data_IF_644873967129
#
_entry.id   IF_644873967129
#
_cell.length_a   1.000
_cell.length_b   1.000
_cell.length_c   1.000
_cell.angle_alpha   90.00
_cell.angle_beta   90.00
_cell.angle_gamma   90.00
#
_symmetry.space_group_name_H-M   'P 1'
#
loop_
_entity.id
_entity.type
_entity.pdbx_description
1 polymer ?
#
# COMPACT_ATOMS: atom_id res chain seq x y z
N UNK A 1 18.32 17.99 -10.98
CA UNK A 1 17.49 18.59 -11.40
C UNK A 1 16.47 18.09 -11.86
N UNK A 2 15.16 19.01 -11.63
CA UNK A 2 13.74 18.52 -12.23
C UNK A 2 13.41 18.43 -13.74
N UNK A 3 14.27 19.59 -14.25
CA UNK A 3 14.61 19.73 -16.08
C UNK A 3 15.33 18.16 -16.90
N UNK A 4 15.40 17.24 -15.85
CA UNK A 4 16.28 15.96 -16.58
C UNK A 4 15.28 14.85 -16.43
N UNK A 5 14.08 15.51 -15.77
CA UNK A 5 12.88 13.85 -16.09
C UNK A 5 12.08 13.87 -16.65
N UNK A 6 12.39 13.00 -17.28
CA UNK A 6 11.23 12.59 -18.78
C UNK A 6 9.51 13.21 -18.58
N UNK A 7 8.88 13.92 -19.17
CA UNK A 7 7.28 14.18 -18.88
C UNK A 7 6.18 13.65 -19.39
N UNK A 8 7.20 12.21 -19.98
CA UNK A 8 5.94 11.27 -20.18
C UNK A 8 6.55 9.45 -19.85
N UNK A 9 5.98 9.05 -19.54
CA UNK A 9 6.17 7.11 -19.15
C UNK A 9 4.97 6.46 -20.12
N UNK A 10 5.67 5.45 -20.41
CA UNK A 10 4.50 4.17 -20.40
C UNK A 10 4.51 3.22 -18.85
N UNK A 11 2.92 3.32 -18.92
CA UNK A 11 2.91 2.65 -17.81
C UNK A 11 1.87 1.54 -17.38
N UNK A 12 1.54 0.54 -17.02
CA UNK A 12 0.16 -0.81 -17.07
C UNK A 12 -0.64 0.21 -16.01
N UNK A 13 -2.01 -0.31 -16.84
CA UNK A 13 -3.18 0.86 -16.05
C UNK A 13 -3.23 -0.08 -15.01
N UNK A 14 -4.17 0.39 -13.86
CA UNK A 14 -4.19 -0.12 -12.94
C UNK A 14 -5.31 -1.42 -13.04
N UNK A 15 -6.62 -1.28 -14.19
CA UNK A 15 -7.38 -3.02 -14.53
C UNK A 15 -6.03 -4.31 -14.38
N UNK A 16 -4.92 -3.57 -15.25
CA UNK A 16 -3.71 -4.40 -15.81
C UNK A 16 -3.18 -5.27 -14.08
N UNK A 17 -3.04 -4.30 -13.46
CA UNK A 17 -2.17 -4.91 -12.16
C UNK A 17 -3.25 -5.54 -11.20
N UNK A 18 -4.61 -5.09 -11.21
CA UNK A 18 -5.84 -5.84 -10.47
C UNK A 18 -6.33 -7.39 -11.06
N UNK A 19 -5.63 -7.56 -12.71
CA UNK A 19 -6.05 -8.64 -13.15
C UNK A 19 -5.13 -9.51 -12.41
N UNK A 20 -3.75 -9.50 -11.76
CA UNK A 20 -2.73 -10.47 -11.26
C UNK A 20 -3.33 -11.62 -10.41
N UNK A 21 -2.44 -12.68 -10.59
CA UNK A 21 -3.07 -13.55 -9.08
C UNK A 21 -2.92 -12.72 -8.05
N UNK A 22 -1.98 -12.27 -7.63
CA UNK A 22 -1.47 -11.28 -6.29
C UNK A 22 -0.99 -10.36 -6.64
N UNK A 23 -0.78 -9.44 -5.92
CA UNK A 23 -0.40 -7.98 -5.77
C UNK A 23 0.26 -7.64 -4.18
N UNK A 24 1.82 -7.25 -4.62
CA UNK A 24 2.16 -6.98 -3.75
C UNK A 24 2.77 -5.35 -3.73
N UNK A 25 3.05 -4.63 -2.62
CA UNK A 25 3.13 -3.30 -2.67
C UNK A 25 3.76 -3.64 -1.22
N UNK A 26 5.15 -2.67 -1.56
CA UNK A 26 5.94 -1.87 -0.70
C UNK A 26 6.13 -0.77 -0.34
N UNK A 27 5.38 -0.22 1.11
CA UNK A 27 5.44 1.40 1.36
C UNK A 27 6.86 1.40 2.24
N UNK A 28 7.36 2.38 2.72
CA UNK A 28 8.80 2.90 3.64
C UNK A 28 8.66 4.25 3.69
N UNK A 29 8.73 4.73 4.80
CA UNK A 29 8.81 5.98 5.07
C UNK A 29 7.29 7.18 5.53
N UNK A 30 8.28 8.62 5.84
CA UNK A 30 6.93 9.42 6.68
C UNK A 30 6.34 9.59 5.67
N UNK A 31 6.70 10.01 3.67
CA UNK A 31 6.46 10.23 2.67
C UNK A 31 5.35 9.24 2.22
N UNK A 32 4.88 8.14 2.83
CA UNK A 32 3.89 7.65 2.10
C UNK A 32 3.06 7.41 3.23
N UNK A 33 2.70 7.47 4.50
CA UNK A 33 1.90 7.52 5.29
C UNK A 33 0.71 7.91 5.15
N UNK A 34 0.35 9.00 4.60
CA UNK A 34 -0.75 9.50 3.97
C UNK A 34 -1.90 8.60 2.98
N UNK A 35 -0.94 7.81 2.16
CA UNK A 35 -0.86 6.84 0.95
C UNK A 35 -1.74 5.85 1.36
N UNK A 36 -0.81 5.10 2.74
CA UNK A 36 -1.36 3.87 3.29
C UNK A 36 -2.50 4.15 3.87
N UNK A 37 -2.87 5.40 4.53
CA UNK A 37 -4.09 5.99 4.99
C UNK A 37 -5.14 5.40 4.11
N UNK A 38 -5.09 6.40 2.88
CA UNK A 38 -5.64 6.47 1.89
C UNK A 38 -6.41 4.84 1.25
N UNK A 39 -5.15 4.13 1.13
CA UNK A 39 -5.66 2.70 0.69
C UNK A 39 -6.18 1.97 1.73
N UNK A 40 -6.28 1.95 3.15
CA UNK A 40 -6.36 0.99 4.15
C UNK A 40 -7.44 1.44 4.81
N UNK A 41 -7.80 2.75 5.24
CA UNK A 41 -9.00 3.02 5.83
C UNK A 41 -9.78 3.90 5.53
N UNK A 42 -9.75 4.77 4.02
CA UNK A 42 -10.34 5.43 3.45
C UNK A 42 -11.09 4.49 2.32
N UNK A 43 -12.62 5.30 1.42
CA UNK A 43 -12.70 4.24 0.48
C UNK A 43 -12.01 4.87 -0.89
N UNK A 44 -12.47 3.38 -1.72
CA UNK A 44 -11.96 3.53 -2.90
C UNK A 44 -12.22 4.58 -3.96
N UNK A 45 -11.41 5.12 -4.05
CA UNK A 45 -11.68 7.13 -4.92
C UNK A 45 -10.04 6.69 -6.24
N UNK A 46 -10.32 7.67 -7.22
CA UNK A 46 -9.53 7.47 -8.66
C UNK A 46 -8.12 8.55 -7.98
N UNK A 47 -8.26 9.20 -6.90
CA UNK A 47 -7.40 10.32 -6.43
C UNK A 47 -6.27 9.22 -5.47
N UNK A 48 -6.48 8.17 -5.15
CA UNK A 48 -5.62 7.56 -4.49
C UNK A 48 -6.00 5.78 -4.96
N UNK A 49 -4.95 6.28 -6.53
CA UNK A 49 -5.70 4.26 -7.22
C UNK A 49 -5.00 3.35 -6.65
N UNK A 50 -4.13 3.42 -5.86
CA UNK A 50 -4.30 1.96 -4.54
C UNK A 50 -5.03 1.30 -4.12
N UNK A 51 -6.59 2.48 -3.80
CA UNK A 51 -7.19 2.31 -2.99
C UNK A 51 -8.53 1.66 -3.62
N UNK A 52 -7.48 0.59 -5.22
CA UNK A 52 -8.20 -0.22 -6.05
C UNK A 52 -8.16 -1.45 -5.11
N UNK A 53 -7.00 -1.59 -4.74
CA UNK A 53 -6.47 -2.86 -4.15
C UNK A 53 -7.49 -3.30 -2.98
N UNK A 54 -8.68 -2.61 -2.38
CA UNK A 54 -9.67 -3.08 -1.55
C UNK A 54 -10.24 -4.07 -2.32
N UNK A 55 -10.63 -4.50 -3.63
CA UNK A 55 -11.08 -4.92 -4.24
C UNK A 55 -10.49 -6.47 -4.94
N UNK A 56 -9.22 -6.19 -4.27
CA UNK A 56 -8.34 -7.23 -4.88
C UNK A 56 -8.38 -8.96 -4.43
N UNK A 57 -8.33 -9.97 -4.74
CA UNK A 57 -8.84 -11.18 -3.50
C UNK A 57 -7.58 -11.32 -2.96
N UNK A 58 -6.34 -11.12 -3.11
CA UNK A 58 -4.98 -11.25 -2.85
C UNK A 58 -4.00 -10.20 -2.73
N UNK A 59 -3.94 -9.29 -2.15
CA UNK A 59 -3.90 -7.55 -1.83
C UNK A 59 -2.45 -7.75 -0.42
N UNK A 60 -1.53 -7.40 -0.76
CA UNK A 60 -0.39 -7.28 0.32
C UNK A 60 0.56 -6.13 -0.19
N UNK A 61 0.38 -5.83 1.55
CA UNK A 61 0.93 -4.16 1.54
C UNK A 61 1.91 -4.20 3.01
N UNK A 62 3.07 -4.48 2.40
CA UNK A 62 4.18 -4.32 3.64
C UNK A 62 4.78 -2.93 3.63
N UNK A 63 4.77 -2.61 4.93
CA UNK A 63 5.38 -1.35 5.14
C UNK A 63 6.09 -1.04 6.57
N UNK A 64 6.99 -0.29 6.44
CA UNK A 64 7.78 -0.02 7.50
C UNK A 64 6.79 0.98 8.68
N UNK A 65 7.82 1.12 10.18
CA UNK A 65 6.87 1.56 11.04
C UNK A 65 6.62 3.23 10.76
N UNK A 66 7.20 4.00 10.21
CA UNK A 66 7.47 5.23 9.46
C UNK A 66 6.08 5.59 8.47
N UNK A 67 5.98 4.34 8.00
CA UNK A 67 4.72 5.06 6.75
C UNK A 67 3.25 4.26 7.26
N UNK A 68 3.47 4.36 8.84
CA UNK A 68 2.00 3.85 9.57
C UNK A 68 1.44 5.21 10.47
N UNK A 69 2.58 6.36 10.74
CA UNK A 69 2.11 6.78 11.24
C UNK A 69 0.80 8.02 11.28
N UNK A 70 -0.12 8.05 10.03
CA UNK A 70 -1.09 8.43 9.94
C UNK A 70 -2.03 7.66 10.14
N UNK A 71 -2.10 6.28 10.26
CA UNK A 71 -2.98 5.55 10.51
C UNK A 71 -3.54 5.46 11.75
N UNK A 72 -4.74 5.00 12.51
CA UNK A 72 -5.16 4.59 13.45
C UNK A 72 -4.12 3.51 14.11
N UNK A 73 -4.07 3.88 15.73
CA UNK A 73 -3.74 2.90 16.27
C UNK A 73 -4.13 1.69 16.46
N UNK A 74 -6.31 1.53 16.08
CA UNK A 74 -6.64 0.32 16.38
C UNK A 74 -6.41 -0.41 14.59
N UNK A 75 -6.16 0.37 13.92
CA UNK A 75 -5.73 -0.36 12.49
C UNK A 75 -4.80 -1.30 12.72
N UNK A 76 -3.47 0.00 13.28
CA UNK A 76 -1.97 -1.31 13.23
C UNK A 76 -1.96 -2.39 14.26
N UNK A 77 -2.56 -2.15 15.05
CA UNK A 77 -3.13 -3.40 16.10
C UNK A 77 -3.75 -4.49 15.19
N UNK A 78 -4.88 -3.99 14.60
CA UNK A 78 -5.69 -5.49 13.95
C UNK A 78 -4.26 -6.05 13.09
N UNK A 79 -4.00 -5.26 12.14
CA UNK A 79 -3.27 -6.25 10.95
C UNK A 79 -1.67 -7.12 11.88
N UNK A 80 -1.32 -6.04 12.94
CA UNK A 80 -0.45 -6.78 13.46
C UNK A 80 -0.98 -8.16 14.57
N UNK A 81 -1.61 -7.89 14.77
CA UNK A 81 -2.41 -9.50 15.35
C UNK A 81 -2.77 -10.43 14.58
N UNK A 82 -3.18 -10.26 13.33
CA UNK A 82 -3.26 -10.94 12.32
C UNK A 82 -2.21 -11.64 11.77
N UNK A 83 -0.88 -10.48 11.57
CA UNK A 83 -0.07 -11.12 11.00
C UNK A 83 1.46 -11.72 12.42
N UNK A 84 1.00 -11.81 13.55
CA UNK A 84 2.23 -11.84 14.69
C UNK A 84 2.93 -13.25 14.67
N UNK A 85 2.11 -14.08 13.62
CA UNK A 85 2.80 -15.56 13.17
C UNK A 85 3.70 -15.18 11.64
N UNK A 86 3.76 -14.14 11.53
CA UNK A 86 4.28 -14.42 9.91
C UNK A 86 5.82 -13.12 10.13
N UNK A 87 5.35 -12.40 11.10
CA UNK A 87 6.50 -11.55 11.51
C UNK A 87 7.17 -11.86 12.32
N UNK A 88 7.08 -13.09 12.76
CA UNK A 88 8.25 -13.74 13.95
C UNK A 88 9.12 -14.62 12.70
N UNK A 89 10.20 -14.11 12.76
CA UNK A 89 11.31 -14.74 11.70
C UNK A 89 12.18 -15.85 12.26
N UNK A 90 11.39 -16.37 13.57
CA UNK A 90 12.30 -17.31 14.13
C UNK A 90 11.91 -19.01 13.77
N UNK A 91 11.37 -19.29 12.44
CA UNK A 91 11.29 -20.14 11.76
C UNK A 91 12.60 -20.86 12.10
#
# INVERSE_FOLDING_TARGET
>A
DISQVPTTSLTVGVGTITDSEEVMILASGHSKARALKHAIEEGINQMWTISCLQMHKKAIIVCDEDATDELRVGTLRYFKDIESQNLDNSL
#
